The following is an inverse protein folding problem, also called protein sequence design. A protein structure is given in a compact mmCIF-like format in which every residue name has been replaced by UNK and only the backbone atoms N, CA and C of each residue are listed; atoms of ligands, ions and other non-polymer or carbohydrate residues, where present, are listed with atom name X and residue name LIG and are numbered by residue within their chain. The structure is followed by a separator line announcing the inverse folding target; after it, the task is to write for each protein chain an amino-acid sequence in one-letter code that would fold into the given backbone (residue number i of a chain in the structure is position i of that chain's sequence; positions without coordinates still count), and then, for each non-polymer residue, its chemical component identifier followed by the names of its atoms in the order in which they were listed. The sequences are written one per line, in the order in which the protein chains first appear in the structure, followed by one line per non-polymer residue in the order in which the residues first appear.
data_IF_769085476024
#
_entry.id   IF_769085476024
#
_cell.length_a   1.000
_cell.length_b   1.000
_cell.length_c   1.000
_cell.angle_alpha   90.00
_cell.angle_beta   90.00
_cell.angle_gamma   90.00
#
_symmetry.space_group_name_H-M   'P 1'
#
loop_
_entity.id
_entity.type
_entity.pdbx_description
1 polymer ?
#
# COMPACT_ATOMS: atom_id res chain seq x y z
N UNK A 1 30.72 22.54 14.74
CA UNK A 1 29.19 22.63 15.34
C UNK A 1 28.56 22.22 13.67
N UNK A 2 27.76 21.57 13.52
CA UNK A 2 26.69 21.33 12.27
C UNK A 2 25.52 21.61 12.93
N UNK A 3 24.97 22.41 12.67
CA UNK A 3 23.60 23.07 12.95
C UNK A 3 23.00 21.88 11.98
N UNK A 4 22.32 20.97 12.72
CA UNK A 4 20.45 19.88 11.23
C UNK A 4 19.99 21.15 11.53
N UNK A 5 20.10 21.34 10.13
CA UNK A 5 18.89 22.04 9.35
C UNK A 5 17.14 21.10 9.51
N UNK A 6 16.38 21.74 10.90
CA UNK A 6 15.20 20.52 10.86
C UNK A 6 14.29 21.20 9.91
N UNK A 7 14.42 20.28 8.87
CA UNK A 7 13.03 20.49 8.08
C UNK A 7 11.76 20.88 8.50
N UNK A 8 11.26 21.98 9.16
CA UNK A 8 10.02 22.22 9.36
C UNK A 8 9.31 22.69 8.09
N UNK A 9 8.36 21.80 7.57
CA UNK A 9 7.84 21.73 6.19
C UNK A 9 6.98 23.13 6.53
N UNK A 10 7.37 24.55 5.56
CA UNK A 10 6.94 25.23 5.06
C UNK A 10 5.73 24.61 4.61
N UNK A 11 4.23 25.49 4.54
CA UNK A 11 3.13 24.96 3.84
C UNK A 11 3.30 25.40 2.10
N UNK A 12 2.58 24.16 2.09
CA UNK A 12 1.28 24.09 0.75
C UNK A 12 0.46 22.92 1.23
N UNK A 13 -0.98 23.24 1.20
CA UNK A 13 -1.80 21.89 1.56
C UNK A 13 -2.29 21.02 0.43
N UNK A 14 -1.06 20.66 0.04
CA UNK A 14 -1.59 19.69 -0.92
C UNK A 14 -0.82 18.28 -0.21
N UNK A 15 -2.26 17.53 -0.29
CA UNK A 15 -2.24 15.67 0.07
C UNK A 15 -0.91 15.30 -0.16
N UNK A 16 -0.23 14.61 0.25
CA UNK A 16 0.68 13.76 0.02
C UNK A 16 0.89 12.96 -0.57
N UNK A 17 1.68 12.79 -1.44
CA UNK A 17 1.24 11.38 -2.98
C UNK A 17 2.39 10.61 -2.83
N UNK A 18 2.48 9.31 -2.68
CA UNK A 18 3.55 7.90 -1.98
C UNK A 18 3.80 7.94 -3.45
N UNK A 19 5.40 7.66 -3.15
CA UNK A 19 5.78 7.40 -4.64
C UNK A 19 6.86 5.99 -4.23
N UNK A 20 7.44 5.63 -5.49
CA UNK A 20 8.54 3.95 -5.64
C UNK A 20 9.35 4.01 -6.91
N UNK A 21 10.17 3.43 -7.30
CA UNK A 21 10.72 3.15 -7.84
C UNK A 21 10.45 2.80 -9.10
N UNK A 22 10.72 3.34 -10.16
CA UNK A 22 10.64 3.20 -11.49
C UNK A 22 11.32 2.09 -11.98
N UNK A 23 11.46 1.43 -13.22
CA UNK A 23 11.91 0.45 -13.93
C UNK A 23 13.36 0.98 -14.16
N UNK A 24 14.00 2.09 -14.00
CA UNK A 24 15.40 2.86 -13.99
C UNK A 24 16.03 3.40 -13.02
N UNK A 25 15.18 3.03 -11.80
CA UNK A 25 15.41 2.90 -10.42
C UNK A 25 15.10 4.54 -9.85
N UNK A 26 14.35 5.72 -10.56
CA UNK A 26 14.73 7.28 -10.71
C UNK A 26 12.42 6.39 -9.83
N UNK A 27 12.68 7.97 -8.36
CA UNK A 27 11.67 8.16 -7.64
C UNK A 27 10.68 8.67 -8.67
N UNK A 28 9.41 7.90 -8.68
CA UNK A 28 8.13 8.63 -9.05
C UNK A 28 7.03 8.47 -8.26
N UNK A 29 5.64 9.10 -8.69
CA UNK A 29 4.90 9.29 -7.67
C UNK A 29 3.85 8.37 -8.39
N UNK A 30 3.06 7.75 -7.21
CA UNK A 30 2.29 7.05 -7.54
C UNK A 30 0.65 7.82 -7.97
N UNK A 31 0.42 6.86 -9.05
CA UNK A 31 -0.64 7.39 -10.11
C UNK A 31 -1.91 6.98 -9.47
N UNK A 32 -3.19 7.57 -8.87
CA UNK A 32 -3.86 7.27 -8.26
C UNK A 32 -5.25 6.39 -9.46
N UNK A 33 -5.65 5.30 -9.25
CA UNK A 33 -6.71 4.51 -10.98
C UNK A 33 -5.79 4.31 -11.57
N UNK A 34 -4.61 3.68 -11.16
CA UNK A 34 -3.72 2.96 -12.38
C UNK A 34 -3.35 1.69 -12.33
N UNK A 35 -4.12 1.09 -10.74
CA UNK A 35 -4.20 -0.58 -10.86
C UNK A 35 -4.71 -1.14 -11.81
N UNK A 36 -4.43 -2.48 -12.50
CA UNK A 36 -5.35 -3.13 -13.55
C UNK A 36 -5.75 -4.39 -13.00
N UNK A 37 -6.80 -4.92 -13.23
CA UNK A 37 -7.00 -6.03 -12.87
C UNK A 37 -6.74 -7.32 -14.17
N UNK A 38 -5.94 -8.49 -14.16
CA UNK A 38 -5.36 -9.47 -14.87
C UNK A 38 -5.84 -10.38 -14.70
N UNK A 39 -5.34 -11.29 -15.78
CA UNK A 39 -5.74 -12.49 -15.51
C UNK A 39 -4.93 -13.48 -15.96
N UNK A 40 -3.53 -14.14 -14.67
CA UNK A 40 -2.51 -14.92 -14.97
C UNK A 40 -3.06 -15.90 -14.90
N UNK A 41 -2.64 -17.07 -16.18
CA UNK A 41 -2.65 -18.42 -16.09
C UNK A 41 -3.58 -18.77 -14.85
N UNK A 42 -4.83 -18.34 -15.03
CA UNK A 42 -6.59 -18.49 -14.71
C UNK A 42 -6.66 -18.06 -13.21
N UNK A 43 -5.61 -17.51 -12.86
CA UNK A 43 -5.39 -16.82 -11.06
C UNK A 43 -6.34 -15.25 -11.76
N UNK A 44 -6.56 -14.27 -11.06
CA UNK A 44 -7.02 -13.02 -11.12
C UNK A 44 -5.93 -12.28 -10.43
N UNK A 45 -5.67 -11.25 -10.77
CA UNK A 45 -4.50 -10.60 -10.24
C UNK A 45 -5.14 -9.13 -10.13
N UNK A 46 -4.43 -8.65 -9.51
CA UNK A 46 -4.56 -6.68 -9.33
C UNK A 46 -3.13 -6.33 -9.41
N UNK A 47 -2.58 -5.82 -10.81
CA UNK A 47 -1.55 -5.13 -10.98
C UNK A 47 -1.42 -3.53 -10.75
N UNK A 48 -0.15 -3.08 -10.13
CA UNK A 48 -0.41 -2.04 -9.48
C UNK A 48 1.57 -1.30 -9.69
N UNK A 49 1.72 -0.02 -9.50
CA UNK A 49 2.92 0.42 -9.71
C UNK A 49 3.75 -0.06 -11.30
N UNK A 50 2.63 0.18 -12.36
CA UNK A 50 2.92 -0.05 -13.41
C UNK A 50 3.89 0.31 -14.22
N UNK A 51 4.81 1.23 -13.72
CA UNK A 51 6.54 1.89 -14.15
C UNK A 51 7.59 1.43 -13.78
N UNK A 52 7.40 0.36 -12.84
CA UNK A 52 8.28 -0.46 -12.24
C UNK A 52 8.91 -1.52 -13.11
N UNK A 53 10.15 -2.37 -12.71
CA UNK A 53 10.67 -2.90 -13.87
C UNK A 53 9.98 -4.38 -13.76
N UNK A 54 9.73 -4.60 -12.52
CA UNK A 54 8.41 -5.59 -12.60
C UNK A 54 7.29 -5.25 -11.65
N UNK A 55 6.52 -5.28 -12.53
CA UNK A 55 5.10 -4.82 -12.01
C UNK A 55 4.45 -5.72 -11.00
N UNK A 56 4.22 -4.89 -10.00
CA UNK A 56 3.97 -5.24 -8.69
C UNK A 56 2.37 -5.96 -8.66
N UNK A 57 2.25 -6.95 -8.01
CA UNK A 57 0.92 -7.69 -8.32
C UNK A 57 0.27 -8.00 -7.31
N UNK A 58 -0.96 -8.21 -6.74
CA UNK A 58 -1.53 -9.17 -5.61
C UNK A 58 -2.46 -9.96 -5.73
N UNK A 59 -2.46 -11.55 -6.27
CA UNK A 59 -3.41 -12.30 -6.39
C UNK A 59 -4.48 -12.17 -5.49
N UNK A 60 -5.54 -12.47 -5.83
CA UNK A 60 -6.65 -11.76 -5.52
C UNK A 60 -7.39 -13.09 -4.80
N UNK A 61 -8.12 -12.92 -3.76
CA UNK A 61 -9.00 -14.14 -3.13
C UNK A 61 -8.39 -14.70 -2.02
N UNK A 62 -8.21 -15.52 -1.25
CA UNK A 62 -7.70 -16.28 -0.28
C UNK A 62 -6.18 -15.55 0.20
N UNK A 63 -5.29 -15.88 -1.22
CA UNK A 63 -4.49 -15.08 -0.82
C UNK A 63 -3.90 -13.95 -1.24
N UNK A 64 -4.76 -13.01 -0.67
CA UNK A 64 -4.61 -11.25 -0.68
C UNK A 64 -4.26 -11.08 0.34
N UNK A 65 -4.78 -11.67 1.80
CA UNK A 65 -4.21 -12.13 3.06
C UNK A 65 -2.27 -11.96 3.43
N UNK A 66 -1.68 -12.35 2.29
CA UNK A 66 -0.66 -13.20 2.07
C UNK A 66 0.49 -11.83 1.65
N UNK A 67 -0.32 -10.51 1.33
CA UNK A 67 0.51 -9.78 1.08
C UNK A 67 1.17 -9.05 1.85
N UNK A 68 2.60 -7.77 1.52
CA UNK A 68 2.67 -7.23 2.60
C UNK A 68 2.13 -5.98 2.84
N UNK A 69 2.01 -5.44 3.49
CA UNK A 69 0.88 -4.09 4.43
C UNK A 69 1.57 -2.78 3.14
N UNK A 70 2.63 -3.07 2.75
CA UNK A 70 3.15 -2.10 1.80
C UNK A 70 2.66 -1.90 0.28
N UNK A 71 2.47 -3.86 -0.17
CA UNK A 71 1.51 -3.52 -1.35
C UNK A 71 0.25 -3.43 -1.18
N UNK A 72 -0.27 -3.94 -0.09
CA UNK A 72 -1.64 -3.37 0.28
C UNK A 72 -2.23 -2.10 0.10
N UNK A 73 -1.44 -1.26 1.10
CA UNK A 73 -1.32 0.38 0.88
C UNK A 73 -0.78 0.88 -0.52
N UNK A 74 -0.50 0.17 -1.71
CA UNK A 74 0.01 1.09 -2.51
C UNK A 74 -1.11 0.51 -3.57
N UNK A 75 -1.25 -0.47 -3.87
CA UNK A 75 -2.54 -1.01 -4.59
C UNK A 75 -4.23 -0.67 -4.49
N UNK A 76 -4.16 -0.52 -2.55
CA UNK A 76 -5.58 0.65 -2.30
C UNK A 76 -5.31 2.03 -3.25
N UNK A 77 -4.23 2.68 -2.48
CA UNK A 77 -4.21 3.60 -3.36
C UNK A 77 -4.18 4.30 -5.29
N UNK A 78 -3.70 3.11 -5.61
CA UNK A 78 -3.97 3.15 -7.25
C UNK A 78 -5.47 2.38 -7.35
N UNK A 79 -5.58 1.75 -6.45
CA UNK A 79 -7.15 1.28 -7.21
C UNK A 79 -8.29 2.37 -6.89
N UNK A 80 -9.03 2.57 -8.17
CA UNK A 80 -10.17 3.34 -8.54
C UNK A 80 -11.19 2.90 -8.29
N UNK A 81 -12.57 3.32 -7.71
CA UNK A 81 -13.70 3.18 -7.17
C UNK A 81 -15.15 3.29 -8.41
N UNK A 82 -14.58 3.40 -9.64
CA UNK A 82 -15.50 3.71 -10.81
C UNK A 82 -16.47 2.60 -11.36
N UNK A 83 -15.32 1.49 -11.20
CA UNK A 83 -15.74 0.10 -11.61
C UNK A 83 -16.42 -0.70 -10.01
N UNK A 84 -17.40 -1.34 -9.86
CA UNK A 84 -17.81 -2.22 -9.05
C UNK A 84 -17.51 -3.19 -8.94
N UNK A 85 -16.35 -3.76 -9.53
CA UNK A 85 -15.41 -5.12 -9.13
C UNK A 85 -14.55 -4.53 -8.13
N UNK A 86 -13.55 -3.28 -9.08
CA UNK A 86 -12.51 -2.32 -8.44
C UNK A 86 -13.00 -1.94 -6.82
N UNK A 87 -14.16 -1.50 -6.93
CA UNK A 87 -14.70 -1.27 -5.38
C UNK A 87 -14.53 -2.24 -4.37
N UNK A 88 -15.44 -3.35 -4.87
CA UNK A 88 -14.95 -4.00 -3.66
C UNK A 88 -14.28 -4.54 -3.21
N UNK A 89 -13.16 -5.14 -4.71
CA UNK A 89 -11.99 -5.82 -4.14
C UNK A 89 -10.67 -4.44 -3.47
N UNK A 90 -10.94 -3.24 -3.89
CA UNK A 90 -10.40 -2.19 -2.66
C UNK A 90 -10.65 -2.30 -1.36
N UNK A 91 -12.34 -2.62 -1.01
CA UNK A 91 -12.52 -2.82 0.28
C UNK A 91 -12.14 -4.15 1.32
N UNK A 92 -12.44 -5.16 0.60
CA UNK A 92 -11.32 -6.30 0.99
C UNK A 92 -9.85 -6.04 1.20
N UNK A 93 -9.49 -5.10 0.15
CA UNK A 93 -8.23 -5.01 0.56
C UNK A 93 -7.65 -4.24 2.13
N UNK A 94 -9.02 -3.33 1.69
CA UNK A 94 -8.85 -2.64 3.11
C UNK A 94 -8.86 -3.45 4.24
N UNK A 95 -9.85 -4.83 4.34
CA UNK A 95 -9.93 -5.20 5.66
C UNK A 95 -8.86 -6.21 5.79
N UNK A 96 -8.17 -6.86 4.46
CA UNK A 96 -7.00 -7.46 4.74
C UNK A 96 -5.64 -6.78 5.73
N UNK A 97 -5.55 -5.24 4.80
CA UNK A 97 -4.52 -4.50 5.71
C UNK A 97 -4.88 -4.19 7.16
N UNK A 98 -6.00 -3.64 7.59
CA UNK A 98 -6.02 -3.57 8.74
C UNK A 98 -6.41 -4.79 9.99
N UNK A 99 -6.34 -6.00 9.07
CA UNK A 99 -5.84 -7.08 9.88
C UNK A 99 -4.55 -7.39 9.87
N UNK A 100 -3.96 -7.13 8.59
CA UNK A 100 -2.36 -7.96 9.04
C UNK A 100 -1.54 -6.40 9.86
N UNK A 101 -2.28 -4.76 9.71
CA UNK A 101 -1.60 -4.00 10.65
C UNK A 101 -1.79 -3.77 12.06
N UNK A 102 -2.93 -5.03 12.98
CA UNK A 102 -3.48 -4.96 13.79
C UNK A 102 -2.48 -5.71 14.03
N UNK A 103 -2.48 -7.09 13.46
CA UNK A 103 -1.18 -8.53 13.79
C UNK A 103 -0.07 -7.76 14.27
N UNK A 104 0.35 -7.02 13.58
CA UNK A 104 1.85 -6.44 13.80
C UNK A 104 1.91 -5.47 14.62
N UNK A 105 1.00 -4.54 15.43
CA UNK A 105 0.96 -3.61 16.74
C UNK A 105 1.00 -5.16 17.55
N UNK A 106 -0.20 -6.27 17.74
CA UNK A 106 0.26 -7.59 18.88
C UNK A 106 1.20 -7.80 18.88
N UNK A 107 1.80 -7.97 17.93
CA UNK A 107 3.10 -8.97 17.92
C UNK A 107 4.49 -7.51 18.41
N UNK A 108 4.16 -6.68 18.37
CA UNK A 108 5.03 -5.00 18.96
C UNK A 108 4.64 -5.01 20.07
N UNK A 109 3.32 -5.17 20.44
CA UNK A 109 2.94 -5.20 22.14
C UNK A 109 3.53 -6.02 23.22
N UNK A 110 3.47 -7.76 22.06
CA UNK A 110 4.17 -9.38 22.92
C UNK A 110 5.67 -8.20 23.47
N UNK A 111 6.60 -7.80 22.91
CA UNK A 111 7.66 -7.20 22.89
C UNK A 111 8.05 -6.13 23.70
N UNK A 112 7.17 -5.20 23.94
CA UNK A 112 7.18 -4.12 25.44
C UNK A 112 6.11 -4.29 26.10
N UNK A 113 6.32 -5.33 26.81
CA UNK A 113 5.04 -5.61 27.82
C UNK A 113 4.23 -4.34 28.70
N UNK A 114 5.31 -3.22 28.52
CA UNK A 114 5.10 -1.88 29.50
C UNK A 114 3.78 -1.26 28.73
N UNK A 115 3.91 -1.52 27.02
CA UNK A 115 3.08 -0.92 26.13
C UNK A 115 1.26 -1.68 26.14
N UNK A 116 0.24 -0.41 26.53
CA UNK A 116 -1.07 -1.44 26.17
C UNK A 116 -1.38 -0.72 25.18
N UNK A 117 -2.48 -1.41 23.98
CA UNK A 117 -3.49 -0.99 23.47
C UNK A 117 -4.34 -0.03 24.33
N UNK A 118 -4.67 1.10 23.75
CA UNK A 118 -5.93 1.92 24.11
C UNK A 118 -6.85 1.66 23.36
N UNK A 119 -8.13 1.41 24.28
CA UNK A 119 -9.34 1.04 23.48
C UNK A 119 -10.31 2.21 23.60
#
# INVERSE_FOLDING_TARGET
MLRSKIMLGGGVSSAYIPKYRDAYGKIVEMKRNSARLRTDLGVKVLEFNLESDKSYFIKLGNEMRKNSIYFLRAAIYQTGESDPELRELKKVMVEELERAERRLLMDYLRTVPDIQEIK
#
